data_IF_175365513577
#
_entry.id   IF_175365513577
#
_cell.length_a   1.000
_cell.length_b   1.000
_cell.length_c   1.000
_cell.angle_alpha   90.00
_cell.angle_beta   90.00
_cell.angle_gamma   90.00
#
_symmetry.space_group_name_H-M   'P 1'
#
loop_
_entity.id
_entity.type
_entity.pdbx_description
1 polymer ?
#
# COMPACT_ATOMS: atom_id res chain seq x y z
N UNK A 1 19.79 13.84 3.58
CA UNK A 1 20.40 12.77 2.89
C UNK A 1 19.12 11.25 2.72
N UNK A 2 18.25 11.74 1.64
CA UNK A 2 16.95 10.71 1.63
C UNK A 2 17.51 9.06 1.07
N UNK A 3 18.61 8.75 1.54
CA UNK A 3 19.08 7.57 1.33
C UNK A 3 18.61 6.08 1.94
N UNK A 4 17.79 6.66 2.70
CA UNK A 4 17.79 6.09 3.61
C UNK A 4 15.78 5.93 3.81
N UNK A 5 15.40 7.30 3.08
CA UNK A 5 13.76 7.36 3.27
C UNK A 5 13.11 6.37 2.23
N UNK A 6 12.01 6.18 2.67
CA UNK A 6 11.32 4.34 1.46
C UNK A 6 9.98 5.45 0.88
N UNK A 7 9.72 5.15 0.22
CA UNK A 7 8.69 5.74 -0.87
C UNK A 7 7.14 4.73 -0.52
N UNK A 8 6.07 4.92 -0.18
CA UNK A 8 4.95 4.69 0.48
C UNK A 8 3.88 5.08 -0.67
N UNK A 9 3.17 4.32 -1.64
CA UNK A 9 1.96 5.20 -2.26
C UNK A 9 0.81 4.25 -1.60
N UNK A 10 0.06 5.31 -1.38
CA UNK A 10 -1.30 4.88 -1.19
C UNK A 10 -2.27 5.07 -2.00
N UNK A 11 -3.40 4.24 -2.45
CA UNK A 11 -4.45 3.98 -3.55
C UNK A 11 -5.40 3.54 -2.59
N UNK A 12 -6.55 4.17 -2.94
CA UNK A 12 -8.29 4.26 -2.70
C UNK A 12 -8.96 5.31 -3.61
N UNK A 13 -10.02 4.84 -3.33
CA UNK A 13 -10.94 6.04 -4.25
C UNK A 13 -11.51 6.47 -3.66
N UNK A 14 -11.43 6.74 -1.88
CA UNK A 14 -11.89 7.27 -0.88
C UNK A 14 -11.33 8.04 -0.31
N UNK A 15 -11.55 9.60 -0.70
CA UNK A 15 -10.47 10.37 -0.48
C UNK A 15 -9.91 10.73 0.85
N UNK A 16 -10.94 10.43 1.87
CA UNK A 16 -11.13 10.11 3.27
C UNK A 16 -10.39 9.01 3.91
N UNK A 17 -10.69 7.85 3.55
CA UNK A 17 -9.08 7.31 4.07
C UNK A 17 -7.99 7.26 3.09
N UNK A 18 -7.70 7.89 2.31
CA UNK A 18 -6.18 8.19 1.50
C UNK A 18 -5.82 9.76 2.65
N UNK A 19 -6.61 10.14 2.89
CA UNK A 19 -5.85 10.95 4.31
C UNK A 19 -5.67 10.59 5.40
N UNK A 20 -6.53 9.71 5.84
CA UNK A 20 -6.39 8.96 6.97
C UNK A 20 -5.25 8.48 7.82
N UNK A 21 -4.60 6.89 6.15
CA UNK A 21 -3.75 6.76 6.10
C UNK A 21 -2.32 7.60 5.98
N UNK A 22 -2.56 8.74 5.16
CA UNK A 22 -1.08 9.79 5.08
C UNK A 22 -1.00 10.08 6.35
N UNK A 23 -2.15 10.49 7.25
CA UNK A 23 -1.92 11.38 8.39
C UNK A 23 -1.48 10.23 10.03
N UNK A 24 -1.91 8.84 9.47
CA UNK A 24 -0.75 8.03 10.44
C UNK A 24 0.46 7.54 9.97
N UNK A 25 1.02 7.71 8.66
CA UNK A 25 2.12 7.57 8.53
C UNK A 25 3.43 8.45 8.35
N UNK A 26 2.51 9.93 8.56
CA UNK A 26 3.04 11.70 8.68
C UNK A 26 4.05 11.45 9.61
N UNK A 27 4.16 10.64 10.79
CA UNK A 27 4.89 10.83 11.77
C UNK A 27 6.26 10.19 11.01
N UNK A 28 6.57 9.31 10.29
CA UNK A 28 7.09 8.14 10.01
C UNK A 28 8.12 8.40 8.75
N UNK A 29 9.69 8.43 8.68
CA UNK A 29 10.51 9.04 7.75
C UNK A 29 10.26 8.11 6.36
N UNK A 30 8.86 7.97 6.35
CA UNK A 30 8.82 7.82 4.46
C UNK A 30 8.37 8.89 4.13
N UNK A 31 8.45 8.41 2.12
CA UNK A 31 7.89 9.73 1.35
C UNK A 31 6.66 9.10 1.21
N UNK A 32 5.59 9.70 1.10
CA UNK A 32 4.22 9.56 0.96
C UNK A 32 3.42 9.59 -0.17
N UNK A 33 3.10 9.29 -1.12
CA UNK A 33 2.41 9.30 -2.51
C UNK A 33 1.30 9.00 -2.64
N UNK A 34 0.34 9.53 -3.10
CA UNK A 34 -0.86 8.92 -3.06
C UNK A 34 -1.85 9.28 -4.33
N UNK A 35 -2.39 8.18 -4.75
CA UNK A 35 -3.51 8.19 -6.12
C UNK A 35 -4.65 7.77 -5.32
N UNK A 36 -5.50 8.81 -6.35
CA UNK A 36 -7.09 8.30 -5.82
C UNK A 36 -7.67 7.03 -7.25
N UNK A 37 -6.93 6.25 -7.91
CA UNK A 37 -7.57 5.64 -8.84
C UNK A 37 -6.04 4.60 -8.99
N UNK A 38 -6.59 3.38 -9.65
CA UNK A 38 -5.43 2.36 -10.02
C UNK A 38 -4.52 2.99 -11.07
N UNK A 39 -5.33 3.60 -12.13
CA UNK A 39 -4.39 3.81 -13.19
C UNK A 39 -3.44 4.89 -12.78
N UNK A 40 -3.42 5.92 -11.74
CA UNK A 40 -2.92 7.28 -11.55
C UNK A 40 -1.35 6.17 -10.69
N UNK A 41 -1.87 5.56 -9.85
CA UNK A 41 -0.82 4.18 -9.18
C UNK A 41 0.18 3.83 -9.78
N UNK A 42 -0.28 2.62 -11.06
CA UNK A 42 0.54 2.31 -12.09
C UNK A 42 1.37 3.81 -12.94
N UNK A 43 0.64 4.79 -13.12
CA UNK A 43 1.89 6.12 -13.62
C UNK A 43 2.64 6.52 -12.77
N UNK A 44 2.17 5.84 -11.26
CA UNK A 44 3.61 6.56 -10.22
C UNK A 44 4.41 5.82 -10.66
N UNK A 45 4.01 4.10 -10.05
CA UNK A 45 4.93 3.20 -10.26
C UNK A 45 5.27 2.93 -11.47
N UNK A 46 5.51 3.61 -12.50
CA UNK A 46 6.28 3.46 -14.31
C UNK A 46 7.30 4.38 -13.90
N UNK A 47 7.39 5.72 -13.33
CA UNK A 47 8.16 6.87 -12.95
C UNK A 47 9.07 7.16 -11.81
N UNK A 48 8.79 6.30 -10.82
CA UNK A 48 9.39 6.09 -9.61
C UNK A 48 9.13 4.90 -8.77
N UNK A 49 10.41 4.26 -7.87
CA UNK A 49 10.43 3.32 -7.25
C UNK A 49 9.58 3.72 -5.98
N UNK A 50 8.91 2.40 -5.81
CA UNK A 50 7.86 2.44 -4.63
C UNK A 50 7.96 1.39 -3.78
N UNK A 51 8.43 1.47 -2.46
CA UNK A 51 8.82 0.48 -1.53
C UNK A 51 7.61 -0.27 -1.05
N UNK A 52 6.52 0.25 -0.85
CA UNK A 52 5.56 -0.42 0.02
C UNK A 52 3.72 0.19 -1.03
N UNK A 53 3.22 -0.41 -1.55
CA UNK A 53 2.15 -0.06 -2.08
C UNK A 53 0.70 -0.42 -0.98
N UNK A 54 0.38 0.35 -0.43
CA UNK A 54 -1.01 0.30 0.46
C UNK A 54 -2.33 0.70 -0.45
N UNK A 55 -3.11 -0.22 -0.61
CA UNK A 55 -4.21 -0.40 -1.35
C UNK A 55 -5.47 -1.26 -1.10
N UNK A 56 -6.73 -0.43 -1.54
CA UNK A 56 -7.97 -1.06 -1.18
C UNK A 56 -8.15 -1.99 -2.21
N UNK A 57 -8.78 -3.13 -1.76
CA UNK A 57 -8.84 -4.39 -2.37
C UNK A 57 -10.45 -3.88 -3.40
N UNK A 58 -11.58 -3.13 -2.97
CA UNK A 58 -12.71 -2.81 -3.44
C UNK A 58 -12.37 -1.50 -4.23
N UNK A 59 -12.06 -1.50 -5.63
CA UNK A 59 -11.78 -0.10 -5.83
C UNK A 59 -12.37 -0.39 -7.44
N UNK A 60 -13.35 0.78 -8.40
CA UNK A 60 -14.66 1.22 -9.20
C UNK A 60 -13.56 0.26 -10.70
N UNK A 61 -12.12 1.08 -10.76
CA UNK A 61 -11.28 0.90 -11.98
C UNK A 61 -10.75 -0.29 -12.36
N UNK A 62 -10.25 -1.19 -11.10
CA UNK A 62 -9.64 -2.24 -11.19
C UNK A 62 -9.43 -2.90 -9.35
N UNK A 63 -9.61 -4.03 -8.92
CA UNK A 63 -9.34 -4.44 -7.36
C UNK A 63 -7.64 -4.28 -7.11
N UNK A 64 -7.74 -4.38 -6.04
CA UNK A 64 -6.30 -3.98 -5.45
C UNK A 64 -5.72 -5.37 -5.45
N UNK A 65 -6.18 -6.35 -5.89
CA UNK A 65 -4.98 -7.68 -6.28
C UNK A 65 -4.60 -7.73 -7.60
N UNK A 66 -5.65 -7.04 -8.48
CA UNK A 66 -5.17 -6.48 -10.04
C UNK A 66 -4.35 -5.80 -9.86
N UNK A 67 -4.24 -5.02 -9.32
CA UNK A 67 -3.25 -3.48 -9.04
C UNK A 67 -1.85 -4.11 -8.54
N UNK A 68 -1.71 -5.08 -7.65
CA UNK A 68 -0.78 -5.88 -7.03
C UNK A 68 -0.14 -6.26 -7.83
N UNK A 69 -0.48 -6.86 -9.10
CA UNK A 69 -0.12 -8.23 -9.97
C UNK A 69 0.88 -7.20 -10.94
N UNK A 70 -0.29 -5.74 -11.20
CA UNK A 70 1.07 -4.83 -12.44
C UNK A 70 2.27 -4.09 -11.84
N UNK A 71 1.92 -3.79 -10.41
CA UNK A 71 2.95 -3.06 -10.04
C UNK A 71 4.00 -3.83 -9.80
N UNK A 72 3.65 -5.27 -9.07
CA UNK A 72 4.64 -6.09 -8.92
C UNK A 72 5.50 -6.48 -10.20
N UNK A 73 5.02 -6.18 -11.85
CA UNK A 73 5.52 -6.38 -13.16
C UNK A 73 6.60 -5.14 -13.35
N UNK A 74 6.37 -3.81 -12.92
CA UNK A 74 6.74 -2.93 -12.75
C UNK A 74 7.81 -2.79 -12.03
N UNK A 75 7.81 -2.89 -10.80
CA UNK A 75 8.72 -2.83 -9.68
C UNK A 75 8.65 -4.41 -8.71
N UNK A 76 9.35 -5.52 -9.18
CA UNK A 76 9.16 -6.95 -8.38
C UNK A 76 9.52 -6.69 -7.23
N UNK A 77 10.06 -5.76 -6.47
CA UNK A 77 10.57 -5.83 -5.01
C UNK A 77 9.39 -4.61 -3.95
N UNK A 78 8.71 -4.36 -4.84
CA UNK A 78 7.44 -3.26 -3.89
C UNK A 78 7.26 -4.14 -3.08
N UNK A 79 6.80 -4.16 -1.75
CA UNK A 79 5.95 -4.94 -0.51
C UNK A 79 4.34 -4.28 -0.90
N UNK A 80 3.77 -5.06 -0.66
CA UNK A 80 2.14 -5.11 -1.08
C UNK A 80 1.34 -4.80 0.23
N UNK A 81 0.74 -4.09 0.76
CA UNK A 81 -0.58 -4.25 1.54
C UNK A 81 -1.89 -3.87 1.59
N UNK A 82 -2.71 -4.95 1.21
CA UNK A 82 -4.00 -4.89 1.00
C UNK A 82 -5.41 -4.27 2.13
N UNK A 83 -5.78 -3.70 1.67
CA UNK A 83 -7.08 -3.65 3.24
C UNK A 83 -8.51 -4.11 2.33
N UNK A 84 -9.14 -4.50 3.06
CA UNK A 84 -9.86 -5.16 2.80
C UNK A 84 -11.13 -5.66 4.27
N UNK A 85 -12.35 -5.33 3.77
CA UNK A 85 -13.52 -5.30 4.27
C UNK A 85 -13.61 -7.01 4.93
N UNK A 86 -13.19 -8.06 3.73
CA UNK A 86 -13.60 -9.13 3.72
C UNK A 86 -12.33 -10.19 4.48
N UNK A 87 -12.90 -11.09 5.52
CA UNK A 87 -11.89 -11.55 6.01
C UNK A 87 -11.34 -12.84 5.01
N UNK A 88 -11.45 -12.96 4.49
CA UNK A 88 -11.39 -14.49 3.34
C UNK A 88 -9.90 -13.97 2.43
N UNK A 89 -9.52 -12.40 2.78
CA UNK A 89 -8.82 -11.84 1.69
C UNK A 89 -7.66 -12.54 2.26
N UNK A 90 -7.51 -12.74 3.14
CA UNK A 90 -6.10 -13.04 4.37
C UNK A 90 -5.66 -14.15 3.76
N UNK A 91 -6.62 -15.30 3.67
CA UNK A 91 -6.29 -16.55 3.09
C UNK A 91 -5.89 -16.58 1.71
N UNK A 92 -5.25 -15.80 0.50
CA UNK A 92 -4.76 -15.41 -0.27
C UNK A 92 -3.48 -15.24 -0.28
N UNK A 93 -3.04 -14.66 1.28
CA UNK A 93 -1.95 -14.08 1.11
C UNK A 93 -0.71 -15.05 1.27
N UNK A 94 -0.22 -15.64 0.56
CA UNK A 94 0.98 -16.35 0.39
C UNK A 94 2.18 -15.97 -0.44
N UNK A 95 2.45 -14.98 -0.37
CA UNK A 95 3.65 -14.12 -0.60
C UNK A 95 4.58 -13.32 0.16
N UNK A 96 5.52 -14.01 0.20
CA UNK A 96 6.24 -13.04 1.73
C UNK A 96 6.04 -11.35 1.55
N UNK A 97 6.10 -11.04 0.75
CA UNK A 97 5.87 -9.56 0.55
C UNK A 97 4.47 -8.63 0.78
N UNK A 98 3.37 -10.01 0.63
CA UNK A 98 1.85 -9.68 0.64
C UNK A 98 1.24 -9.69 1.63
N UNK A 99 0.27 -8.76 1.79
CA UNK A 99 -0.19 -8.65 3.43
C UNK A 99 -1.32 -7.83 3.44
N UNK A 100 -2.55 -8.56 4.39
CA UNK A 100 -4.03 -8.03 4.66
C UNK A 100 -3.97 -7.08 5.64
N UNK A 101 -5.07 -6.48 5.64
CA UNK A 101 -5.58 -5.62 6.98
C UNK A 101 -6.77 -5.46 6.82
N UNK A 102 -7.84 -6.23 8.01
CA UNK A 102 -8.65 -5.95 8.03
C UNK A 102 -9.78 -4.76 7.98
N UNK A 103 -10.44 -3.89 7.16
CA UNK A 103 -11.20 -2.71 7.67
C UNK A 103 -12.23 -3.44 8.82
N UNK A 104 -12.52 -2.47 10.18
CA UNK A 104 -11.95 -1.68 10.33
C UNK A 104 -10.75 -1.85 11.58
N UNK A 105 -9.75 -1.00 11.01
CA UNK A 105 -8.36 -0.95 11.86
C UNK A 105 -8.19 -0.21 12.36
N UNK A 106 -6.67 0.21 13.65
CA UNK A 106 -6.89 0.78 14.29
C UNK A 106 -5.00 1.06 13.74
N UNK A 107 -4.87 2.51 14.39
CA UNK A 107 -3.12 3.29 13.78
C UNK A 107 -2.49 1.85 14.14
N UNK A 108 -2.25 1.21 15.09
CA UNK A 108 -1.27 0.11 15.75
C UNK A 108 -1.16 -1.36 14.36
N UNK A 109 -2.31 -1.31 14.15
CA UNK A 109 -2.65 -2.37 13.20
C UNK A 109 -1.96 -2.20 11.86
N UNK A 110 -1.91 -0.95 11.35
CA UNK A 110 -0.96 -0.45 10.36
C UNK A 110 0.29 -0.18 10.19
N UNK A 111 0.46 0.22 11.56
CA UNK A 111 2.03 0.18 11.95
C UNK A 111 2.73 -0.90 11.86
N UNK A 112 2.05 -1.81 12.76
CA UNK A 112 2.37 -3.15 13.00
C UNK A 112 2.82 -3.90 11.24
N UNK A 113 1.82 -3.84 10.35
CA UNK A 113 2.30 -4.37 8.86
C UNK A 113 3.12 -3.49 8.13
N UNK A 114 3.44 -1.87 8.36
CA UNK A 114 4.75 -1.18 8.21
C UNK A 114 5.76 -1.85 8.39
N UNK A 115 5.81 -2.03 9.82
CA UNK A 115 7.08 -2.81 10.33
C UNK A 115 7.60 -3.93 9.68
N UNK A 116 6.42 -4.96 9.39
CA UNK A 116 6.61 -6.01 8.81
C UNK A 116 6.89 -5.77 7.35
N UNK A 117 6.53 -4.84 6.54
CA UNK A 117 7.25 -5.05 5.20
C UNK A 117 7.86 -3.95 4.52
N UNK A 118 8.32 -3.18 5.40
CA UNK A 118 9.13 -1.77 5.71
C UNK A 118 10.03 -1.93 6.33
N UNK A 119 10.86 -3.21 6.83
CA UNK A 119 12.10 -2.97 8.06
C UNK A 119 12.70 -2.01 8.41
N UNK A 120 13.18 -1.65 9.52
CA UNK A 120 13.84 -0.34 9.61
C UNK A 120 15.31 -0.93 8.59
N UNK A 121 16.05 -0.15 8.62
CA UNK A 121 17.38 -0.20 7.62
C UNK A 121 18.62 -0.85 9.11
#
# INVERSE_FOLDING_TARGET
MDALSRTVLIVDDDPQILRLVEKMLRPRPVKILVAPRPSKALEICANEPVDLLISDVAMPEMDGHKLAEKVLQLRPTTSILLISGQEREEAKAKQRRLKFLQKPFFPSDLLAALKELLPEP
#
